data_IF_014138091379
#
_entry.id   IF_014138091379
#
_cell.length_a   1.000
_cell.length_b   1.000
_cell.length_c   1.000
_cell.angle_alpha   90.00
_cell.angle_beta   90.00
_cell.angle_gamma   90.00
#
_symmetry.space_group_name_H-M   'P 1'
#
loop_
_entity.id
_entity.type
_entity.pdbx_description
1 polymer ?
#
# COMPACT_ATOMS: atom_id res chain seq x y z
N UNK A 1 -0.80 -5.19 -59.19
CA UNK A 1 -1.65 -5.14 -57.91
C UNK A 1 -1.21 -6.01 -56.34
N UNK A 2 0.08 -6.25 -56.32
CA UNK A 2 0.93 -6.60 -54.87
C UNK A 2 1.82 -5.30 -54.42
N UNK A 3 1.55 -4.81 -54.41
CA UNK A 3 2.15 -3.42 -53.75
C UNK A 3 1.43 -2.74 -52.75
N UNK A 4 0.32 -2.50 -52.74
CA UNK A 4 -0.83 -1.96 -52.07
C UNK A 4 -1.11 -2.47 -50.90
N UNK A 5 -1.31 -4.21 -50.95
CA UNK A 5 -1.29 -4.78 -49.90
C UNK A 5 -0.43 -5.19 -48.59
N UNK A 6 0.84 -4.45 -49.15
CA UNK A 6 2.13 -4.85 -48.21
C UNK A 6 2.18 -3.36 -47.47
N UNK A 7 1.94 -2.01 -47.63
CA UNK A 7 1.64 -0.71 -47.13
C UNK A 7 0.35 -0.85 -46.37
N UNK A 8 -0.82 -1.37 -46.62
CA UNK A 8 -2.00 -1.33 -45.58
C UNK A 8 -1.65 -2.33 -44.11
N UNK A 9 -0.48 -3.16 -44.18
CA UNK A 9 -0.42 -4.11 -43.77
C UNK A 9 0.59 -3.57 -42.61
N UNK A 10 1.65 -2.72 -42.98
CA UNK A 10 2.78 -1.83 -42.14
C UNK A 10 2.08 -0.97 -40.95
N UNK A 11 1.02 -0.20 -41.91
CA UNK A 11 0.29 0.63 -41.17
C UNK A 11 -0.53 0.29 -40.03
N UNK A 12 -1.38 -1.14 -40.15
CA UNK A 12 -1.90 -1.56 -39.27
C UNK A 12 -1.04 -1.99 -38.05
N UNK A 13 0.17 -2.70 -38.08
CA UNK A 13 0.92 -3.29 -37.48
C UNK A 13 1.24 -1.99 -36.64
N UNK A 14 1.59 -0.68 -37.04
CA UNK A 14 2.27 0.55 -36.68
C UNK A 14 1.32 1.47 -35.80
N UNK A 15 -0.20 1.38 -36.03
CA UNK A 15 -1.03 1.99 -35.31
C UNK A 15 -1.29 1.07 -34.04
N UNK A 16 -1.54 -0.70 -33.97
CA UNK A 16 -1.84 -1.25 -32.99
C UNK A 16 -0.78 -1.18 -31.87
N UNK A 17 0.72 -1.01 -32.10
CA UNK A 17 1.89 -0.62 -31.13
C UNK A 17 2.08 0.63 -30.44
N UNK A 18 0.96 1.62 -31.22
CA UNK A 18 1.28 3.13 -30.75
C UNK A 18 0.06 2.76 -29.67
N UNK A 19 -1.04 2.26 -30.09
CA UNK A 19 -2.34 2.53 -28.69
C UNK A 19 -1.92 1.77 -27.68
N UNK A 20 -1.12 0.09 -27.80
CA UNK A 20 -0.75 -0.22 -27.03
C UNK A 20 0.83 0.26 -25.86
N UNK A 21 1.12 1.24 -26.37
CA UNK A 21 2.25 1.89 -25.82
C UNK A 21 1.67 3.12 -25.05
N UNK A 22 0.57 4.24 -25.78
CA UNK A 22 -0.77 5.02 -24.97
C UNK A 22 -1.22 3.99 -23.98
N UNK A 23 -1.46 3.37 -24.02
CA UNK A 23 -2.44 2.59 -22.95
C UNK A 23 -1.76 1.60 -21.60
N UNK A 24 -0.53 1.27 -21.47
CA UNK A 24 0.52 1.17 -21.04
C UNK A 24 1.24 2.61 -20.20
N UNK A 25 1.17 3.70 -21.03
CA UNK A 25 1.66 4.84 -20.01
C UNK A 25 0.33 5.37 -19.23
N UNK A 26 -1.08 5.27 -20.37
CA UNK A 26 -2.19 5.71 -19.13
C UNK A 26 -2.24 4.80 -17.85
N UNK A 27 -1.94 3.57 -17.95
CA UNK A 27 -2.11 2.63 -16.61
C UNK A 27 -1.01 3.22 -15.58
N UNK A 28 0.78 3.69 -15.78
CA UNK A 28 1.00 3.95 -15.51
C UNK A 28 1.16 5.25 -14.33
N UNK A 29 0.47 6.42 -15.14
CA UNK A 29 -0.08 7.44 -14.84
C UNK A 29 -1.38 7.34 -13.57
N UNK A 30 -2.08 6.48 -13.77
CA UNK A 30 -3.07 5.74 -13.11
C UNK A 30 -2.95 5.48 -11.67
N UNK A 31 -1.84 4.37 -12.01
CA UNK A 31 -1.21 4.04 -10.96
C UNK A 31 -0.56 4.85 -10.31
N UNK A 32 0.16 5.69 -10.37
CA UNK A 32 1.02 6.21 -9.78
C UNK A 32 0.28 7.51 -8.69
N UNK A 33 -0.80 8.39 -9.60
CA UNK A 33 -1.80 8.81 -8.78
C UNK A 33 -2.33 8.65 -7.73
N UNK A 34 -2.65 6.61 -7.75
CA UNK A 34 -3.50 6.18 -6.69
C UNK A 34 -2.26 5.85 -5.60
N UNK A 35 -1.12 5.50 -6.10
CA UNK A 35 -0.04 5.54 -4.83
C UNK A 35 0.04 7.13 -3.81
N UNK A 36 -0.10 8.17 -4.94
CA UNK A 36 0.01 8.94 -4.73
C UNK A 36 -1.26 9.74 -3.26
N UNK A 37 -2.52 9.42 -3.66
CA UNK A 37 -3.62 9.13 -2.94
C UNK A 37 -3.43 8.70 -1.92
N UNK A 38 -3.05 7.53 -1.82
CA UNK A 38 -3.00 6.68 -0.83
C UNK A 38 -1.92 6.03 0.09
N UNK A 39 -0.86 6.69 -0.24
CA UNK A 39 0.74 6.80 0.24
C UNK A 39 0.50 7.95 0.99
N UNK A 40 0.92 8.93 -0.25
CA UNK A 40 1.62 10.13 0.11
C UNK A 40 0.77 11.60 0.53
N UNK A 41 -1.19 11.25 0.82
CA UNK A 41 -2.23 12.03 1.22
C UNK A 41 -0.91 12.91 2.67
N UNK A 42 -1.05 14.87 2.39
CA UNK A 42 -0.44 15.08 3.31
C UNK A 42 0.95 15.74 3.58
N UNK A 43 1.60 15.73 4.08
CA UNK A 43 3.36 16.70 4.31
C UNK A 43 3.89 15.13 5.32
N UNK A 44 2.82 15.25 6.29
CA UNK A 44 2.74 13.82 7.39
C UNK A 44 1.39 13.82 7.80
N UNK A 45 1.78 12.11 8.66
CA UNK A 45 0.28 11.75 9.19
C UNK A 45 0.64 11.04 10.12
N UNK A 46 -0.17 11.65 11.40
CA UNK A 46 -0.09 10.44 12.78
C UNK A 46 -1.64 9.84 12.91
N UNK A 47 -1.77 8.64 12.89
CA UNK A 47 -3.13 7.74 13.03
C UNK A 47 -3.02 6.51 14.57
N UNK A 48 -3.76 6.81 15.10
CA UNK A 48 -4.03 5.13 16.09
C UNK A 48 -4.60 4.13 15.39
N UNK A 49 -4.08 2.81 15.38
CA UNK A 49 -4.71 2.37 14.53
C UNK A 49 -4.96 0.79 15.02
N UNK A 50 -6.22 0.48 14.96
CA UNK A 50 -6.53 -1.07 15.36
C UNK A 50 -6.51 -2.18 14.32
N UNK A 51 -5.78 -2.98 14.60
CA UNK A 51 -5.60 -4.38 13.57
C UNK A 51 -6.39 -5.65 14.18
N UNK A 52 -7.48 -6.21 13.64
CA UNK A 52 -8.27 -7.32 14.47
C UNK A 52 -7.78 -8.91 13.41
N UNK A 53 -6.82 -9.13 13.77
CA UNK A 53 -6.76 -10.76 13.30
C UNK A 53 -7.63 -11.70 13.54
N UNK A 54 -8.47 -12.04 12.15
CA UNK A 54 -9.19 -12.90 12.70
C UNK A 54 -9.27 -14.07 12.06
N UNK A 55 -9.40 -15.53 12.32
CA UNK A 55 -9.14 -17.04 11.69
C UNK A 55 -10.48 -17.33 11.15
N UNK A 56 -10.34 -18.05 10.21
CA UNK A 56 -11.66 -18.48 9.86
C UNK A 56 -12.39 -19.25 10.48
N UNK A 57 -12.37 -20.05 11.70
CA UNK A 57 -13.07 -19.77 12.98
C UNK A 57 -13.33 -18.69 13.97
N UNK A 58 -13.65 -17.24 13.35
CA UNK A 58 -13.52 -16.41 13.43
C UNK A 58 -12.85 -15.89 14.80
N UNK A 59 -11.84 -16.71 15.38
CA UNK A 59 -11.19 -15.57 16.71
C UNK A 59 -10.52 -14.87 16.66
N UNK A 60 -10.58 -13.81 17.38
CA UNK A 60 -9.98 -12.47 17.25
C UNK A 60 -8.98 -12.23 17.75
N UNK A 61 -8.02 -11.71 17.66
CA UNK A 61 -6.47 -11.49 18.04
C UNK A 61 -6.65 -9.42 17.75
N UNK A 62 -6.77 -8.42 18.43
CA UNK A 62 -6.81 -7.45 18.52
C UNK A 62 -5.04 -6.88 18.66
N UNK A 63 -5.09 -5.68 17.98
CA UNK A 63 -3.57 -5.05 17.87
C UNK A 63 -3.93 -3.59 17.83
N UNK A 64 -2.93 -2.74 19.02
CA UNK A 64 -3.51 -1.60 18.94
C UNK A 64 -2.03 -1.00 19.08
N UNK A 65 -2.02 0.28 17.73
CA UNK A 65 -0.78 1.00 17.44
C UNK A 65 -0.73 2.62 17.18
N UNK A 66 -0.10 2.97 17.38
CA UNK A 66 0.19 4.42 16.70
C UNK A 66 1.18 4.36 15.06
N UNK A 67 0.71 5.10 14.08
CA UNK A 67 1.63 5.04 12.98
C UNK A 67 1.64 6.59 12.90
N UNK A 68 3.30 6.59 12.36
CA UNK A 68 3.51 8.17 11.90
C UNK A 68 4.00 7.85 10.78
N UNK A 69 4.27 8.44 9.81
CA UNK A 69 4.23 8.35 8.34
C UNK A 69 4.87 10.16 7.93
N UNK A 70 5.96 10.49 7.00
CA UNK A 70 6.56 11.45 6.90
C UNK A 70 6.85 11.44 5.77
N UNK A 71 6.26 12.57 4.15
CA UNK A 71 6.82 12.45 3.25
C UNK A 71 8.04 13.80 2.82
N UNK A 72 9.10 13.17 2.33
CA UNK A 72 9.90 14.09 1.91
C UNK A 72 9.46 14.83 0.59
N UNK A 73 9.41 15.94 0.34
CA UNK A 73 8.33 17.06 -0.39
C UNK A 73 9.13 16.76 -1.75
N UNK A 74 10.95 16.88 -1.89
CA UNK A 74 11.78 16.77 -2.93
C UNK A 74 12.46 15.79 -3.46
N UNK A 75 12.24 14.73 -2.48
CA UNK A 75 13.03 13.16 -3.36
C UNK A 75 11.96 12.34 -3.14
N UNK A 76 10.35 12.65 -3.23
CA UNK A 76 9.28 11.47 -2.64
C UNK A 76 10.07 10.42 -2.15
N UNK A 77 10.40 10.47 -1.12
CA UNK A 77 11.18 9.36 0.15
C UNK A 77 10.38 9.56 1.48
N UNK A 78 10.05 8.06 1.50
CA UNK A 78 9.36 8.82 2.83
C UNK A 78 9.40 8.23 3.77
N UNK A 79 9.00 8.09 5.17
CA UNK A 79 9.13 7.28 6.44
C UNK A 79 8.44 7.09 7.23
N UNK A 80 7.99 5.90 7.59
CA UNK A 80 7.45 5.48 8.84
C UNK A 80 7.76 4.68 9.93
N UNK A 81 6.98 5.61 11.08
CA UNK A 81 7.51 4.77 12.53
C UNK A 81 6.46 4.13 12.80
N UNK A 82 6.00 2.90 13.71
CA UNK A 82 5.35 2.69 14.55
C UNK A 82 5.51 1.80 15.65
N UNK A 83 4.32 2.00 16.84
CA UNK A 83 4.46 1.69 18.24
C UNK A 83 3.66 0.91 18.21
N UNK A 84 3.64 -0.33 18.94
CA UNK A 84 2.70 -1.56 18.96
C UNK A 84 2.24 -1.25 20.63
N UNK A 85 1.04 -0.74 21.17
CA UNK A 85 0.77 -0.50 22.74
C UNK A 85 0.21 -1.93 23.33
N UNK A 86 -0.45 -2.40 22.27
CA UNK A 86 -1.33 -4.24 22.64
C UNK A 86 -1.60 -5.01 21.47
N UNK A 87 -1.65 -5.76 22.28
CA UNK A 87 -1.49 -6.54 23.17
C UNK A 87 0.09 -6.63 23.90
N UNK A 88 -0.24 -7.18 25.28
CA UNK A 88 1.00 -7.27 25.93
C UNK A 88 1.95 -8.21 25.23
N UNK A 89 2.49 -9.33 24.45
CA UNK A 89 2.87 -9.86 23.32
C UNK A 89 3.73 -8.89 22.40
N UNK A 90 3.12 -7.55 21.98
CA UNK A 90 3.87 -7.35 20.96
C UNK A 90 3.98 -5.99 21.55
N UNK A 91 3.67 -5.24 22.80
CA UNK A 91 3.79 -4.31 23.75
C UNK A 91 5.19 -3.86 23.26
N UNK A 92 5.54 -2.34 22.93
CA UNK A 92 6.92 -1.76 22.71
C UNK A 92 7.25 -2.36 21.27
N UNK A 93 7.07 -2.90 20.92
CA UNK A 93 7.97 -3.41 19.38
C UNK A 93 7.71 -2.08 18.30
N UNK A 94 8.33 -2.26 18.10
CA UNK A 94 8.51 -0.78 17.10
C UNK A 94 9.21 -0.85 15.56
N UNK A 95 8.68 -0.54 14.40
CA UNK A 95 9.00 -0.80 12.85
C UNK A 95 9.36 0.50 12.41
N UNK A 96 10.38 0.31 11.81
CA UNK A 96 10.94 2.03 10.89
C UNK A 96 10.61 1.42 9.87
N UNK A 97 10.32 2.41 8.62
CA UNK A 97 10.64 2.21 7.36
C UNK A 97 11.08 3.52 6.43
N UNK A 98 12.18 3.33 5.84
CA UNK A 98 12.70 4.18 4.97
C UNK A 98 12.21 3.90 3.52
N UNK A 99 11.60 4.35 2.98
CA UNK A 99 11.17 4.05 1.47
C UNK A 99 11.54 4.77 0.64
N UNK A 100 12.18 4.42 -0.61
CA UNK A 100 12.83 5.21 -1.80
C UNK A 100 12.02 5.02 -3.04
N UNK A 101 11.68 5.97 -4.07
CA UNK A 101 11.17 5.86 -5.00
C UNK A 101 12.03 4.26 -6.25
N UNK A 102 13.26 4.59 -5.76
CA UNK A 102 14.20 4.11 -6.90
C UNK A 102 15.02 2.63 -6.78
N UNK A 103 14.63 2.43 -5.49
CA UNK A 103 15.31 1.14 -4.44
C UNK A 103 14.24 0.48 -3.58
N UNK A 104 14.97 -0.38 -3.29
CA UNK A 104 14.20 -1.34 -2.13
C UNK A 104 13.91 -0.38 -0.82
N UNK A 105 13.41 -0.61 -0.28
CA UNK A 105 13.02 0.18 1.09
C UNK A 105 14.10 -0.47 2.57
N UNK A 106 13.94 0.19 2.86
CA UNK A 106 15.16 0.04 4.41
C UNK A 106 14.00 -0.79 5.48
N UNK A 107 14.22 -1.59 5.92
CA UNK A 107 13.17 -1.62 7.01
C UNK A 107 13.73 -2.48 8.40
N UNK A 108 13.16 -1.78 9.55
CA UNK A 108 13.81 -2.48 10.56
C UNK A 108 12.52 -3.13 11.85
N UNK A 109 12.93 -3.88 12.26
CA UNK A 109 11.75 -4.33 13.76
C UNK A 109 12.46 -4.12 14.64
N UNK A 110 12.21 -3.60 15.62
CA UNK A 110 12.54 -3.79 17.45
C UNK A 110 11.87 -4.79 18.12
N UNK A 111 12.33 -5.83 18.49
CA UNK A 111 11.29 -6.99 19.56
C UNK A 111 11.71 -6.79 20.71
N UNK A 112 11.00 -6.17 21.78
CA UNK A 112 11.36 -5.98 23.27
C UNK A 112 11.41 -7.26 23.56
N UNK A 113 11.03 -8.13 23.66
CA UNK A 113 10.92 -9.67 24.19
C UNK A 113 12.12 -10.54 24.30
N UNK A 114 13.07 -9.97 22.96
CA UNK A 114 14.77 -10.39 22.96
C UNK A 114 15.37 -9.49 22.77
N UNK A 115 15.00 -8.10 23.07
CA UNK A 115 15.80 -7.14 23.19
C UNK A 115 17.04 -7.03 21.57
N UNK A 116 15.80 -6.95 20.72
CA UNK A 116 16.90 -7.10 18.90
C UNK A 116 15.91 -6.02 17.91
N UNK A 117 16.94 -5.09 17.67
CA UNK A 117 16.78 -4.82 16.82
C UNK A 117 16.64 -5.75 15.18
N UNK A 118 16.17 -5.92 14.28
CA UNK A 118 16.15 -7.20 12.96
C UNK A 118 16.42 -5.72 12.03
N UNK A 119 16.68 -5.87 11.03
CA UNK A 119 16.48 -5.82 9.22
C UNK A 119 15.72 -6.74 8.92
N UNK A 120 14.94 -6.40 8.01
CA UNK A 120 14.11 -6.95 7.64
C UNK A 120 14.49 -7.12 6.10
N UNK A 121 15.40 -8.04 5.48
CA UNK A 121 15.75 -8.26 4.46
C UNK A 121 14.66 -7.72 2.78
N UNK A 122 15.13 -7.24 1.99
CA UNK A 122 14.20 -7.01 0.74
C UNK A 122 13.76 -8.33 0.42
N UNK A 123 14.02 -9.16 0.17
CA UNK A 123 13.78 -10.84 -0.32
C UNK A 123 12.45 -10.75 1.27
N UNK A 124 12.09 -10.77 1.68
CA UNK A 124 11.24 -10.83 3.16
C UNK A 124 10.17 -9.83 3.29
N UNK A 125 10.18 -8.67 2.47
CA UNK A 125 9.37 -7.50 2.13
C UNK A 125 8.44 -8.36 2.20
N UNK A 126 7.49 -9.50 1.54
CA UNK A 126 6.05 -10.09 1.26
C UNK A 126 6.08 -10.71 2.41
N UNK A 127 6.82 -11.12 3.98
CA UNK A 127 6.89 -12.10 5.06
C UNK A 127 5.27 -10.97 5.69
N UNK A 128 4.37 -11.81 6.63
CA UNK A 128 3.55 -11.08 7.11
C UNK A 128 4.05 -10.25 8.17
N UNK A 129 3.24 -8.92 8.07
CA UNK A 129 3.68 -8.06 8.64
C UNK A 129 2.63 -8.53 10.80
N UNK A 130 3.67 -8.46 11.07
CA UNK A 130 3.59 -9.33 12.81
C UNK A 130 2.57 -9.99 12.65
N UNK A 131 2.66 -10.75 12.09
CA UNK A 131 1.25 -12.07 12.32
C UNK A 131 -0.14 -11.49 11.21
N UNK A 132 -0.02 -10.87 10.61
CA UNK A 132 -1.33 -10.00 9.83
C UNK A 132 -1.03 -10.73 8.56
N UNK A 133 -2.26 -11.10 7.57
CA UNK A 133 -2.77 -10.86 6.39
C UNK A 133 -1.75 -9.63 5.74
N UNK A 134 -1.11 -8.56 6.23
CA UNK A 134 -0.38 -7.51 5.23
C UNK A 134 0.55 -7.94 5.19
N UNK A 135 1.68 -7.44 4.36
CA UNK A 135 3.50 -8.08 4.52
C UNK A 135 3.61 -6.96 4.60
N UNK A 136 5.01 -6.58 5.56
CA UNK A 136 5.86 -5.32 5.62
C UNK A 136 5.99 -4.59 4.30
N UNK A 137 5.59 -4.85 2.75
CA UNK A 137 5.57 -4.31 1.70
C UNK A 137 4.24 -3.37 1.95
N UNK A 138 3.22 -4.15 1.88
CA UNK A 138 2.12 -3.00 2.04
C UNK A 138 1.48 -2.02 2.82
N UNK A 139 2.79 -2.39 3.71
CA UNK A 139 2.38 -0.98 4.91
C UNK A 139 3.30 0.31 4.02
N UNK A 140 4.08 0.21 2.87
CA UNK A 140 4.86 1.42 2.65
C UNK A 140 4.27 1.39 1.22
N UNK A 141 3.83 0.18 0.57
CA UNK A 141 3.45 0.29 -0.62
C UNK A 141 4.76 -0.01 -1.90
N UNK A 142 4.54 -0.84 -3.04
CA UNK A 142 5.64 -1.20 -3.99
C UNK A 142 6.14 0.24 -5.02
N UNK A 143 7.13 0.28 -4.96
CA UNK A 143 7.44 0.97 -6.27
C UNK A 143 6.85 0.98 -7.70
N UNK A 144 6.24 1.79 -8.44
CA UNK A 144 6.02 2.13 -9.95
C UNK A 144 6.54 1.23 -10.64
N UNK A 145 8.11 1.36 -10.81
CA UNK A 145 8.64 0.77 -11.83
C UNK A 145 8.81 -0.82 -11.46
N UNK A 146 8.38 -1.38 -10.78
CA UNK A 146 8.78 -2.78 -9.73
C UNK A 146 7.73 -3.72 -11.06
N UNK A 147 6.69 -3.10 -11.32
CA UNK A 147 5.44 -4.04 -12.01
C UNK A 147 5.62 -3.64 -13.46
N UNK A 148 4.92 -4.47 -14.38
CA UNK A 148 4.30 -3.64 -15.59
C UNK A 148 2.62 -3.59 -15.52
N UNK A 149 2.19 -2.51 -15.70
CA UNK A 149 0.91 -1.85 -15.74
C UNK A 149 0.15 -1.62 -16.58
N UNK A 150 -1.12 -2.23 -16.88
CA UNK A 150 -2.07 -2.74 -18.06
C UNK A 150 -3.52 -2.02 -17.64
N UNK A 151 -4.00 -0.93 -18.25
CA UNK A 151 -5.50 -0.69 -17.78
C UNK A 151 -6.31 -1.62 -18.91
N UNK A 152 -7.29 -2.68 -18.06
CA UNK A 152 -7.74 -3.69 -18.79
C UNK A 152 -9.23 -3.18 -19.46
N UNK A 153 -9.62 -2.71 -18.08
CA UNK A 153 -10.91 -2.31 -18.70
C UNK A 153 -11.19 -0.82 -17.70
N UNK A 154 -12.67 -0.16 -17.63
CA UNK A 154 -13.36 0.51 -16.52
C UNK A 154 -14.67 -0.16 -16.49
N UNK A 155 -15.18 -0.46 -15.10
CA UNK A 155 -16.24 -0.84 -14.41
C UNK A 155 -16.82 -0.21 -13.24
N UNK A 156 -17.90 -0.73 -12.60
CA UNK A 156 -18.35 -0.17 -11.59
C UNK A 156 -17.64 -1.10 -10.37
N UNK A 157 -17.59 -0.60 -9.24
CA UNK A 157 -17.31 -1.06 -8.16
C UNK A 157 -18.22 -0.88 -6.88
N UNK A 158 -19.33 -1.48 -6.79
CA UNK A 158 -20.43 -0.52 -5.59
C UNK A 158 -21.07 0.38 -6.12
N UNK A 159 -21.20 1.55 -5.76
CA UNK A 159 -21.14 2.86 -6.11
C UNK A 159 -20.15 3.91 -6.92
N UNK A 160 -18.64 3.13 -7.04
CA UNK A 160 -18.11 4.02 -7.38
C UNK A 160 -17.56 3.38 -8.73
N UNK A 161 -17.03 4.95 -10.44
CA UNK A 161 -16.85 4.16 -11.22
C UNK A 161 -15.25 4.18 -11.17
N UNK A 162 -14.96 3.03 -11.68
CA UNK A 162 -13.06 2.43 -11.59
C UNK A 162 -12.59 2.20 -12.73
N UNK A 163 -10.99 2.34 -12.35
CA UNK A 163 -10.45 1.95 -13.48
C UNK A 163 -9.85 0.58 -12.87
N UNK A 164 -9.61 -0.89 -13.69
CA UNK A 164 -9.38 -2.00 -13.90
C UNK A 164 -8.18 -2.11 -14.36
N UNK A 165 -7.08 -2.19 -13.06
CA UNK A 165 -5.57 -2.28 -13.21
C UNK A 165 -4.92 -3.45 -13.29
N UNK A 166 -4.52 -4.40 -14.56
CA UNK A 166 -3.44 -5.37 -14.22
C UNK A 166 -2.17 -4.89 -13.60
N UNK A 167 -1.32 -5.30 -12.73
CA UNK A 167 -0.61 -5.09 -12.30
C UNK A 167 0.77 -6.34 -12.37
N UNK A 168 1.72 -6.78 -13.43
CA UNK A 168 2.13 -7.71 -13.31
C UNK A 168 4.12 -7.61 -12.80
N UNK A 169 4.51 -8.46 -11.48
CA UNK A 169 5.54 -8.21 -11.02
C UNK A 169 6.71 -8.52 -12.42
N UNK A 170 7.62 -7.60 -11.98
CA UNK A 170 9.21 -7.69 -13.06
C UNK A 170 9.87 -8.68 -12.18
N UNK A 171 9.98 -8.90 -11.09
CA UNK A 171 10.87 -10.13 -10.49
C UNK A 171 9.81 -11.04 -9.77
N UNK A 172 10.30 -12.12 -9.29
CA UNK A 172 9.56 -12.98 -8.96
C UNK A 172 8.82 -12.80 -7.58
N UNK A 173 7.71 -13.00 -7.14
CA UNK A 173 6.92 -12.86 -6.49
C UNK A 173 5.96 -13.93 -5.49
N UNK A 174 5.39 -13.70 -4.56
CA UNK A 174 4.53 -14.62 -3.65
C UNK A 174 3.24 -14.73 -4.40
N UNK A 175 3.05 -13.27 -5.89
CA UNK A 175 1.83 -13.38 -6.63
C UNK A 175 2.42 -13.49 -8.12
N UNK A 176 1.49 -13.49 -9.46
CA UNK A 176 2.04 -13.26 -10.48
C UNK A 176 1.64 -12.28 -10.65
N UNK A 177 0.59 -11.48 -10.49
CA UNK A 177 -0.43 -11.13 -11.04
C UNK A 177 -1.33 -10.23 -10.00
N UNK A 178 -1.72 -8.87 -10.26
CA UNK A 178 -2.76 -8.11 -9.24
C UNK A 178 -3.42 -7.29 -10.06
N UNK A 179 -4.51 -7.51 -9.49
CA UNK A 179 -6.01 -6.75 -10.60
C UNK A 179 -5.94 -5.72 -8.97
N UNK A 180 -6.49 -4.79 -9.65
CA UNK A 180 -6.35 -3.31 -8.62
C UNK A 180 -7.37 -2.35 -9.11
N UNK A 181 -8.66 -2.10 -8.75
CA UNK A 181 -9.65 -1.64 -8.86
C UNK A 181 -9.76 0.04 -8.20
N UNK A 182 -9.28 1.05 -8.64
CA UNK A 182 -8.93 2.23 -8.35
C UNK A 182 -10.03 3.17 -8.79
N UNK A 183 -10.59 4.41 -7.68
CA UNK A 183 -11.94 5.21 -7.95
C UNK A 183 -11.17 5.91 -8.79
N UNK A 184 -12.06 6.54 -9.64
CA UNK A 184 -11.37 7.72 -10.53
C UNK A 184 -11.68 8.75 -10.22
N UNK A 185 -12.53 9.35 -8.87
CA UNK A 185 -12.59 10.65 -8.56
C UNK A 185 -11.37 10.98 -7.55
N UNK A 186 -10.96 9.70 -6.88
CA UNK A 186 -9.88 9.97 -5.20
C UNK A 186 -8.93 8.97 -5.84
N UNK A 187 -8.84 8.30 -6.65
CA UNK A 187 -7.52 7.20 -7.53
C UNK A 187 -7.08 6.92 -5.85
N UNK A 188 -8.03 6.11 -5.02
CA UNK A 188 -8.50 5.51 -3.96
C UNK A 188 -8.05 4.00 -4.63
N UNK A 189 -7.41 3.17 -3.93
CA UNK A 189 -7.39 1.29 -4.62
C UNK A 189 -8.66 1.45 -3.59
N UNK A 190 -9.43 0.88 -4.05
CA UNK A 190 -10.85 0.15 -3.22
C UNK A 190 -10.93 -1.41 -3.02
N UNK A 191 -10.26 -2.32 -4.03
CA UNK A 191 -10.26 -3.40 -4.17
C UNK A 191 -8.69 -3.46 -4.97
N UNK A 192 -8.04 -4.68 -4.10
CA UNK A 192 -7.33 -5.56 -5.09
C UNK A 192 -7.05 -7.33 -4.64
N UNK A 193 -6.90 -7.80 -6.17
CA UNK A 193 -6.81 -9.35 -6.17
C UNK A 193 -5.37 -9.46 -6.76
N UNK A 194 -5.03 -10.39 -5.42
CA UNK A 194 -3.68 -11.16 -5.71
C UNK A 194 -3.87 -12.32 -5.81
N UNK A 195 -2.83 -12.96 -7.87
CA UNK A 195 -3.26 -14.26 -8.10
C UNK A 195 -1.88 -14.88 -7.53
N UNK A 196 -2.23 -16.53 -7.11
CA UNK A 196 -0.44 -16.73 -6.63
C UNK A 196 -0.41 -17.44 -8.56
N UNK A 197 1.03 -18.34 -7.89
CA UNK A 197 1.95 -19.39 -9.18
C UNK A 197 0.45 -20.22 -10.42
N UNK A 198 -0.26 -20.61 -9.31
CA UNK A 198 -1.63 -21.59 -10.27
C UNK A 198 -2.67 -20.34 -10.97
N UNK A 199 -2.46 -19.16 -10.90
CA UNK A 199 -3.15 -18.56 -11.07
C UNK A 199 -4.71 -18.84 -10.30
N UNK A 200 -4.61 -18.66 -9.31
CA UNK A 200 -5.97 -19.04 -8.14
C UNK A 200 -5.68 -17.71 -7.45
N UNK A 201 -6.93 -17.10 -6.85
CA UNK A 201 -7.14 -16.01 -5.82
C UNK A 201 -6.77 -16.22 -4.84
N UNK A 202 -5.73 -15.40 -4.02
CA UNK A 202 -5.07 -15.71 -2.98
C UNK A 202 -5.22 -14.77 -1.85
N UNK A 203 -5.46 -13.35 -2.24
CA UNK A 203 -5.41 -12.47 -1.34
C UNK A 203 -6.25 -11.43 -1.95
N UNK A 204 -6.79 -11.27 -0.80
CA UNK A 204 -8.09 -9.34 -1.63
C UNK A 204 -7.84 -8.72 -0.58
N UNK A 205 -7.91 -7.53 -0.84
CA UNK A 205 -7.72 -5.98 -0.39
C UNK A 205 -9.03 -5.24 -0.27
N UNK A 206 -9.84 -4.80 0.59
CA UNK A 206 -10.74 -4.03 0.51
C UNK A 206 -10.46 -3.25 1.13
N UNK A 207 -11.36 -1.85 0.67
CA UNK A 207 -11.59 -0.57 1.34
C UNK A 207 -12.64 -0.44 1.92
N UNK A 208 -12.91 -0.33 2.80
CA UNK A 208 -14.30 -1.13 3.84
C UNK A 208 -14.95 0.30 3.72
N UNK A 209 -13.92 1.37 4.45
CA UNK A 209 -14.32 2.80 4.62
C UNK A 209 -13.81 3.91 3.82
N UNK A 210 -14.03 4.99 3.31
CA UNK A 210 -13.45 6.28 3.00
C UNK A 210 -14.27 7.30 3.27
N UNK A 211 -13.21 8.56 4.35
CA UNK A 211 -13.89 9.61 4.84
C UNK A 211 -12.78 10.79 3.77
N UNK A 212 -13.42 11.64 4.02
CA UNK A 212 -12.43 12.95 3.56
C UNK A 212 -11.75 13.64 5.40
N UNK A 213 -10.74 13.23 5.76
CA UNK A 213 -10.27 14.09 7.11
C UNK A 213 -9.37 15.40 6.94
N UNK A 214 -9.72 16.11 7.53
CA UNK A 214 -8.97 17.00 7.80
C UNK A 214 -9.10 18.27 6.73
N UNK A 215 -10.55 18.57 6.23
CA UNK A 215 -11.53 19.58 5.97
C UNK A 215 -11.97 20.63 6.78
N UNK A 216 -11.47 20.59 7.90
CA UNK A 216 -11.86 21.92 8.73
C UNK A 216 -11.27 23.29 8.67
N UNK A 217 -11.74 24.03 8.69
CA UNK A 217 -11.93 25.38 8.72
C UNK A 217 -10.96 26.21 7.43
N UNK A 218 -12.10 25.25 6.69
CA UNK A 218 -11.56 25.62 5.18
C UNK A 218 -10.28 25.40 4.19
N UNK A 219 -9.67 24.35 5.00
CA UNK A 219 -8.59 23.42 4.51
C UNK A 219 -8.97 22.47 3.54
N UNK A 220 -8.15 21.92 2.74
CA UNK A 220 -8.45 20.86 1.95
C UNK A 220 -8.20 19.90 3.08
N UNK A 221 -9.31 18.25 2.51
CA UNK A 221 -9.70 17.46 3.14
C UNK A 221 -8.48 16.61 2.32
N UNK A 222 -8.13 15.46 3.02
CA UNK A 222 -7.59 14.24 2.28
C UNK A 222 -8.50 12.85 2.09
N UNK A 223 -9.29 12.36 1.10
CA UNK A 223 -9.75 11.15 1.10
C UNK A 223 -8.73 10.07 1.62
N UNK A 224 -9.54 9.36 2.43
CA UNK A 224 -8.65 8.68 3.18
C UNK A 224 -9.52 7.07 3.23
N UNK A 225 -8.57 5.80 3.21
CA UNK A 225 -9.36 5.06 3.46
C UNK A 225 -9.04 4.44 5.38
N UNK A 226 -10.40 4.97 5.72
CA UNK A 226 -10.34 4.83 7.25
C UNK A 226 -10.43 3.39 7.86
N UNK A 227 -10.69 2.41 7.17
CA UNK A 227 -11.20 0.89 7.34
C UNK A 227 -10.42 0.18 6.45
N UNK A 228 -10.46 -1.29 6.08
CA UNK A 228 -9.75 -1.53 5.17
C UNK A 228 -9.27 -3.02 6.33
N UNK A 229 -9.67 -3.94 4.70
CA UNK A 229 -9.35 -5.91 5.14
C UNK A 229 -8.20 -6.29 4.33
N UNK A 230 -7.59 -7.05 4.49
CA UNK A 230 -6.92 -8.10 4.10
C UNK A 230 -7.19 -9.39 3.82
N UNK A 231 -7.71 -10.37 2.88
CA UNK A 231 -8.33 -11.58 3.49
C UNK A 231 -6.97 -12.72 2.54
N UNK A 232 -6.72 -13.56 3.45
CA UNK A 232 -6.12 -14.47 2.35
C UNK A 232 -7.02 -15.72 2.64
N UNK A 233 -7.47 -15.66 0.72
CA UNK A 233 -8.47 -16.52 0.40
C UNK A 233 -8.52 -17.96 0.78
N UNK A 234 -7.24 -18.93 0.44
CA UNK A 234 -7.02 -20.33 1.43
C UNK A 234 -7.60 -20.59 2.66
N UNK A 235 -6.64 -20.19 3.39
CA UNK A 235 -6.76 -20.26 4.93
C UNK A 235 -8.06 -19.71 6.16
N UNK A 236 -8.67 -18.43 4.73
CA UNK A 236 -10.35 -18.19 5.28
C UNK A 236 -9.99 -17.00 6.48
N UNK A 237 -8.62 -16.73 7.05
CA UNK A 237 -7.87 -15.98 7.78
C UNK A 237 -8.26 -14.41 7.47
N UNK A 238 -7.80 -13.03 7.78
CA UNK A 238 -8.31 -12.35 7.43
C UNK A 238 -8.00 -11.34 8.63
N UNK A 239 -7.50 -9.99 7.91
CA UNK A 239 -7.09 -8.73 8.92
C UNK A 239 -7.48 -7.31 8.92
N UNK A 240 -8.83 -7.07 9.44
CA UNK A 240 -9.48 -5.95 9.57
C UNK A 240 -8.34 -4.52 10.29
N UNK A 241 -7.77 -3.66 9.58
CA UNK A 241 -7.44 -2.62 9.87
C UNK A 241 -8.26 -1.46 10.05
N UNK A 242 -8.63 -0.62 11.01
CA UNK A 242 -9.11 0.57 11.40
C UNK A 242 -8.20 1.82 12.06
N UNK A 243 -8.47 2.75 11.25
CA UNK A 243 -7.34 4.11 11.59
C UNK A 243 -8.14 5.35 12.19
N UNK A 244 -8.01 5.20 13.64
CA UNK A 244 -8.78 6.53 14.37
C UNK A 244 -7.69 7.77 14.65
N UNK A 245 -8.83 8.40 14.82
CA UNK A 245 -7.51 9.95 15.35
C UNK A 245 -6.45 10.35 13.99
N UNK A 246 -7.06 10.00 12.92
CA UNK A 246 -6.35 10.31 11.41
C UNK A 246 -6.09 11.86 11.36
N UNK A 247 -4.57 12.36 11.35
CA UNK A 247 -4.45 13.70 11.57
C UNK A 247 -3.50 13.64 10.32
N UNK A 248 -3.34 15.14 9.37
CA UNK A 248 -2.68 15.23 8.23
C UNK A 248 -1.79 16.12 8.60
N UNK A 249 -0.57 17.30 8.50
CA UNK A 249 -0.09 17.92 8.22
C UNK A 249 0.07 19.18 9.47
N UNK A 250 0.88 17.71 11.17
CA UNK A 250 1.39 17.57 12.40
C UNK A 250 2.40 18.61 12.41
N UNK A 251 3.04 18.46 11.58
CA UNK A 251 4.48 18.74 11.93
C UNK A 251 5.46 17.61 12.19
N UNK A 252 5.57 16.52 11.77
CA UNK A 252 6.44 15.50 12.39
C UNK A 252 8.00 15.88 12.54
N UNK A 253 8.58 15.70 13.29
CA UNK A 253 10.20 15.95 13.20
C UNK A 253 10.61 14.52 12.71
N UNK A 254 12.14 15.24 11.54
CA UNK A 254 12.86 13.99 11.41
C UNK A 254 13.40 13.21 11.88
N UNK A 255 13.51 13.60 13.48
CA UNK A 255 14.27 12.97 14.31
C UNK A 255 13.35 11.80 15.18
N UNK A 256 12.26 11.42 14.36
CA UNK A 256 11.43 10.65 14.93
C UNK A 256 11.75 9.76 13.92
N UNK A 257 12.29 9.38 13.21
CA UNK A 257 12.23 8.58 12.07
C UNK A 257 13.78 7.77 11.73
N UNK A 258 14.37 7.90 12.91
CA UNK A 258 15.91 7.20 13.41
C UNK A 258 16.01 5.82 13.62
N UNK A 259 16.99 5.07 13.73
CA UNK A 259 17.18 3.85 14.56
C UNK A 259 17.17 3.78 15.79
N UNK A 260 17.42 5.15 16.29
CA UNK A 260 17.53 5.21 17.79
C UNK A 260 15.99 5.50 18.09
N UNK A 261 15.19 5.51 17.70
CA UNK A 261 13.96 5.53 17.98
C UNK A 261 13.01 4.15 18.10
N UNK A 262 13.90 3.43 17.57
CA UNK A 262 13.33 1.78 17.47
C UNK A 262 13.32 1.36 19.13
N UNK A 263 13.90 1.44 19.65
CA UNK A 263 14.57 1.25 21.66
C UNK A 263 13.85 2.62 22.13
N UNK A 264 14.04 4.01 21.42
CA UNK A 264 13.81 4.49 22.58
C UNK A 264 12.72 5.79 21.72
N UNK A 265 11.15 5.10 21.84
CA UNK A 265 10.56 5.70 21.17
C UNK A 265 10.09 7.16 21.80
N UNK A 266 9.94 8.31 20.87
CA UNK A 266 9.54 9.46 20.63
C UNK A 266 8.32 9.50 21.57
N UNK A 267 7.94 9.49 23.04
CA UNK A 267 6.79 9.96 23.71
C UNK A 267 6.29 10.73 23.33
N UNK A 268 6.66 12.17 22.95
CA UNK A 268 5.42 12.93 22.38
C UNK A 268 4.66 12.50 21.25
N UNK A 269 4.68 11.71 20.20
CA UNK A 269 3.79 11.34 19.19
C UNK A 269 3.58 10.18 19.25
N UNK A 270 3.97 8.93 20.19
CA UNK A 270 3.19 7.87 20.32
C UNK A 270 2.41 7.35 21.60
N UNK A 271 1.40 8.80 22.30
CA UNK A 271 1.16 9.03 23.63
C UNK A 271 -0.37 9.62 22.39
#
# INVERSE_FOLDING_TARGET
MRKVALLSLSLFVMAAAVSAQNQASAADQIVDRSQQAFYYAGTDMKAKVVMDLITDSGNRRTRVLTMLRKNDARSKNQKYFMYFHEPGDVRGTTFLVWKYPDKDADRWIFIPAVNMIRRVAAKDSRSSFVGSDFSYEDVSGRNLADDNHTLLREEKFGEFECYVIESVPKAPMDYIRKLNWIDKKTFLPLKEEYYDAQNELARVFTADKVEVVGADGGKKGYPTVVKRTMKNVKSGHRTEVTYLDVTYDVGINESVFVQQSLESPPGKWIR
#
